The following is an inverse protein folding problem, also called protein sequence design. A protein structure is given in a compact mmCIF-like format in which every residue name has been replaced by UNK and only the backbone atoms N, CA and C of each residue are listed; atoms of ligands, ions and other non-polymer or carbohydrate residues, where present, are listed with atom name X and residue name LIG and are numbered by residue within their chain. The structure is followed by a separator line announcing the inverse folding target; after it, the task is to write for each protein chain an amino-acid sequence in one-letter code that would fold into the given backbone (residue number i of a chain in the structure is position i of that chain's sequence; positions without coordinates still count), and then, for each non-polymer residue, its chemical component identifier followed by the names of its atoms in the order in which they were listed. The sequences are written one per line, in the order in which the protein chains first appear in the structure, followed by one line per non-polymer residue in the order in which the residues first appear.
data_IF_875140439537
#
_entry.id   IF_875140439537
#
_cell.length_a   1.000
_cell.length_b   1.000
_cell.length_c   1.000
_cell.angle_alpha   90.00
_cell.angle_beta   90.00
_cell.angle_gamma   90.00
#
_symmetry.space_group_name_H-M   'P 1'
#
loop_
_entity.id
_entity.type
_entity.pdbx_description
1 polymer ?
#
# COMPACT_ATOMS: atom_id res chain seq x y z
N UNK A 1 -1.19 -16.14 24.66
CA UNK A 1 -1.09 -16.67 22.99
C UNK A 1 -0.80 -15.43 22.25
N UNK A 2 -0.37 -15.21 21.06
CA UNK A 2 -0.33 -14.51 20.28
C UNK A 2 -1.51 -14.62 19.08
N UNK A 3 -2.80 -13.58 19.32
CA UNK A 3 -3.46 -14.23 18.00
C UNK A 3 -2.88 -14.27 16.64
N UNK A 4 -3.35 -15.13 15.76
CA UNK A 4 -2.50 -15.43 14.61
C UNK A 4 -3.31 -14.26 13.70
N UNK A 5 -2.34 -13.22 13.23
CA UNK A 5 -2.76 -11.79 12.57
C UNK A 5 -2.28 -12.51 11.12
N UNK A 6 -3.09 -13.03 10.43
CA UNK A 6 -2.83 -13.23 9.08
C UNK A 6 -3.36 -11.92 8.29
N UNK A 7 -2.34 -11.76 7.67
CA UNK A 7 -2.81 -10.55 6.87
C UNK A 7 -3.32 -10.40 5.61
N UNK A 8 -4.59 -9.89 5.16
CA UNK A 8 -5.65 -9.84 4.55
C UNK A 8 -4.72 -10.75 3.15
N UNK A 9 -4.20 -9.58 2.29
CA UNK A 9 -3.17 -9.93 1.44
C UNK A 9 -2.64 -11.62 1.43
N UNK A 10 -2.61 -12.13 2.50
CA UNK A 10 -1.77 -13.50 3.12
C UNK A 10 -3.01 -14.57 2.84
N UNK A 11 -4.00 -14.32 2.68
CA UNK A 11 -5.28 -15.25 2.47
C UNK A 11 -5.97 -14.78 1.15
N UNK A 12 -6.17 -13.88 0.45
CA UNK A 12 -6.43 -13.43 -1.19
C UNK A 12 -5.99 -14.84 -1.78
N UNK A 13 -6.44 -15.68 -2.92
CA UNK A 13 -6.04 -16.35 -3.54
C UNK A 13 -5.41 -15.51 -4.69
N UNK A 14 -3.76 -15.32 -5.05
CA UNK A 14 -3.38 -14.32 -6.50
C UNK A 14 -2.76 -15.44 -7.68
N UNK A 15 -3.61 -15.45 -8.61
CA UNK A 15 -3.25 -16.14 -9.74
C UNK A 15 -2.60 -15.24 -11.05
N UNK A 16 -1.35 -15.98 -11.33
CA UNK A 16 -0.77 -15.26 -12.09
C UNK A 16 -1.24 -15.46 -13.59
N UNK A 17 -1.16 -14.35 -14.71
CA UNK A 17 -1.85 -14.05 -15.62
C UNK A 17 -1.07 -12.97 -16.63
N UNK A 18 -1.29 -13.50 -18.25
CA UNK A 18 -0.86 -12.63 -19.14
C UNK A 18 -2.33 -11.76 -20.36
N UNK A 19 -2.06 -10.60 -20.38
CA UNK A 19 -3.22 -10.12 -20.67
C UNK A 19 -2.98 -10.31 -22.78
N UNK A 20 -4.33 -11.09 -22.84
CA UNK A 20 -4.37 -11.23 -24.48
C UNK A 20 -5.00 -9.84 -25.33
N UNK A 21 -4.30 -9.36 -25.57
CA UNK A 21 -4.80 -7.73 -26.02
C UNK A 21 -6.24 -7.86 -27.26
N UNK A 22 -5.57 -8.51 -28.06
CA UNK A 22 -6.54 -9.13 -29.25
C UNK A 22 -7.82 -10.18 -28.79
N UNK A 23 -7.90 -10.47 -27.79
CA UNK A 23 -9.08 -11.34 -27.49
C UNK A 23 -9.54 -10.35 -26.51
N UNK A 24 -9.00 -9.03 -25.59
CA UNK A 24 -9.29 -8.08 -24.34
C UNK A 24 -9.86 -9.67 -23.26
N UNK A 25 -8.62 -10.36 -22.97
CA UNK A 25 -9.29 -11.05 -21.54
C UNK A 25 -7.42 -11.60 -21.49
N UNK A 26 -7.59 -11.99 -20.05
CA UNK A 26 -6.55 -12.70 -19.15
C UNK A 26 -6.74 -13.53 -19.25
N UNK A 27 -5.44 -14.39 -19.60
CA UNK A 27 -5.25 -15.68 -19.52
C UNK A 27 -4.43 -16.54 -18.48
N UNK A 28 -4.81 -17.30 -17.91
CA UNK A 28 -4.14 -18.04 -15.90
C UNK A 28 -3.00 -18.39 -17.05
N UNK A 29 -1.75 -18.27 -16.39
CA UNK A 29 -0.30 -19.00 -16.70
C UNK A 29 -0.01 -19.35 -15.12
N UNK A 30 0.86 -20.52 -15.53
CA UNK A 30 1.26 -21.15 -14.13
C UNK A 30 3.47 -20.30 -14.12
N UNK A 31 3.59 -20.10 -15.48
CA UNK A 31 4.88 -19.26 -15.72
C UNK A 31 4.99 -18.10 -16.95
N UNK A 32 5.72 -16.83 -16.82
CA UNK A 32 5.58 -15.83 -17.12
C UNK A 32 4.49 -14.92 -17.37
N UNK A 33 3.60 -14.65 -16.33
CA UNK A 33 2.52 -13.91 -16.29
C UNK A 33 3.19 -12.63 -15.87
N UNK A 34 2.49 -11.53 -16.22
CA UNK A 34 2.86 -10.46 -16.58
C UNK A 34 1.89 -9.70 -15.41
N UNK A 35 0.69 -10.15 -15.06
CA UNK A 35 -0.19 -9.64 -14.02
C UNK A 35 -0.68 -10.80 -13.10
N UNK A 36 -1.20 -9.75 -12.01
CA UNK A 36 -1.84 -10.74 -10.60
C UNK A 36 -3.11 -10.28 -10.68
N UNK A 37 -4.01 -11.88 -10.64
CA UNK A 37 -5.54 -11.25 -10.63
C UNK A 37 -5.50 -11.90 -8.97
N UNK A 38 -6.52 -11.23 -8.02
CA UNK A 38 -7.20 -11.14 -7.07
C UNK A 38 -8.30 -11.34 -7.09
N UNK A 39 -9.01 -12.14 -6.83
CA UNK A 39 -9.96 -12.32 -6.58
C UNK A 39 -10.73 -12.51 -4.85
N UNK A 40 -12.02 -12.27 -4.88
CA UNK A 40 -12.58 -11.99 -3.65
C UNK A 40 -12.11 -13.26 -2.72
N UNK A 41 -11.06 -13.23 -1.66
CA UNK A 41 -11.13 -14.08 -0.52
C UNK A 41 -12.79 -14.41 0.11
N UNK A 42 -12.89 -15.79 0.36
CA UNK A 42 -13.65 -16.15 0.73
C UNK A 42 -14.33 -15.64 2.49
N UNK A 43 -13.34 -15.37 2.94
CA UNK A 43 -13.39 -15.24 4.39
C UNK A 43 -13.94 -13.34 4.80
N UNK A 44 -13.48 -12.55 3.48
CA UNK A 44 -13.96 -11.24 3.56
C UNK A 44 -14.92 -10.75 2.22
N UNK A 45 -15.35 -9.90 2.31
CA UNK A 45 -16.23 -8.86 1.26
C UNK A 45 -15.61 -7.74 0.37
N UNK A 46 -15.53 -7.44 -0.65
CA UNK A 46 -15.36 -6.27 -1.04
C UNK A 46 -13.79 -6.26 -1.24
N UNK A 47 -13.00 -7.10 -0.87
CA UNK A 47 -11.54 -6.97 -1.31
C UNK A 47 -10.95 -6.45 -2.30
N UNK A 48 -11.26 -6.78 -3.76
CA UNK A 48 -10.83 -6.05 -4.97
C UNK A 48 -11.20 -4.95 -5.08
N UNK A 49 -12.70 -4.18 -5.02
CA UNK A 49 -13.17 -2.90 -5.24
C UNK A 49 -12.47 -2.07 -4.01
N UNK A 50 -12.26 -2.58 -2.85
CA UNK A 50 -11.48 -1.86 -1.93
C UNK A 50 -10.25 -1.51 -2.27
N UNK A 51 -9.40 -2.66 -2.83
CA UNK A 51 -7.83 -2.28 -3.19
C UNK A 51 -7.88 -1.59 -4.19
N UNK A 52 -8.43 -1.77 -5.40
CA UNK A 52 -9.19 -0.93 -6.59
C UNK A 52 -8.93 0.32 -6.02
N UNK A 53 -10.27 0.90 -5.46
CA UNK A 53 -10.48 2.18 -4.90
C UNK A 53 -8.84 2.44 -4.16
N UNK A 54 -7.88 2.00 -3.14
CA UNK A 54 -6.82 2.85 -2.60
C UNK A 54 -5.86 2.55 -3.39
N UNK A 55 -6.03 1.80 -4.26
CA UNK A 55 -4.27 2.09 -5.21
C UNK A 55 -5.01 3.18 -5.72
N UNK A 56 -6.20 3.25 -6.44
CA UNK A 56 -6.40 4.72 -7.19
C UNK A 56 -5.68 6.00 -6.47
N UNK A 57 -6.25 6.08 -5.75
CA UNK A 57 -6.37 7.40 -4.28
C UNK A 57 -4.85 7.29 -3.97
N UNK A 58 -3.93 6.21 -3.95
CA UNK A 58 -3.09 6.39 -3.97
C UNK A 58 -1.79 7.65 -5.25
N UNK A 59 -2.42 7.00 -6.48
CA UNK A 59 -2.23 7.07 -7.64
C UNK A 59 -2.45 8.73 -7.68
N UNK A 60 -3.38 9.04 -7.12
CA UNK A 60 -3.72 10.74 -7.16
C UNK A 60 -3.20 11.41 -6.39
N UNK A 61 -2.74 10.85 -5.11
CA UNK A 61 -2.09 11.60 -4.31
C UNK A 61 -0.29 11.43 -4.60
N UNK A 62 -0.21 10.82 -6.05
CA UNK A 62 1.35 10.96 -6.27
C UNK A 62 2.19 10.13 -5.63
N UNK A 63 1.65 9.12 -4.79
CA UNK A 63 2.28 7.43 -4.74
C UNK A 63 2.35 7.06 -5.81
N UNK A 64 3.47 6.57 -6.39
CA UNK A 64 3.98 5.59 -7.27
C UNK A 64 3.26 4.16 -7.26
N UNK A 65 2.49 3.81 -8.15
CA UNK A 65 2.08 2.56 -8.32
C UNK A 65 1.75 2.18 -9.49
N UNK A 66 1.98 0.58 -9.81
CA UNK A 66 1.66 0.06 -10.68
C UNK A 66 0.47 -0.03 -11.52
N UNK A 67 0.34 -0.19 -12.98
CA UNK A 67 -1.06 -0.10 -13.20
C UNK A 67 -1.86 -1.21 -12.79
N UNK A 68 -3.13 -0.83 -12.49
CA UNK A 68 -3.88 -1.84 -11.74
C UNK A 68 -5.49 -1.72 -12.24
N UNK A 69 -6.52 -2.51 -11.72
CA UNK A 69 -7.79 -2.15 -11.86
C UNK A 69 -8.83 -2.76 -11.44
N UNK A 70 -9.94 -3.12 -12.07
CA UNK A 70 -10.82 -3.97 -11.90
C UNK A 70 -11.34 -4.82 -13.09
N UNK A 71 -11.46 -6.36 -12.75
CA UNK A 71 -12.68 -6.71 -14.23
C UNK A 71 -13.26 -7.49 -13.26
N UNK A 72 -14.82 -8.02 -14.33
CA UNK A 72 -15.95 -8.99 -13.84
C UNK A 72 -14.58 -10.61 -14.10
N UNK A 73 -15.36 -11.16 -13.45
CA UNK A 73 -15.27 -12.38 -13.99
C UNK A 73 -16.39 -13.19 -14.61
N UNK A 74 -16.71 -14.55 -15.29
CA UNK A 74 -17.32 -15.03 -16.13
C UNK A 74 -18.66 -15.04 -15.06
N UNK A 75 -19.03 -15.40 -13.54
CA UNK A 75 -19.53 -15.43 -12.95
C UNK A 75 -20.06 -13.99 -12.12
N UNK A 76 -19.51 -13.01 -12.38
CA UNK A 76 -19.74 -12.01 -12.12
C UNK A 76 -19.35 -11.07 -11.11
N UNK A 77 -18.70 -11.95 -10.33
CA UNK A 77 -17.80 -11.76 -9.51
C UNK A 77 -16.45 -10.61 -9.77
N UNK A 78 -16.13 -9.32 -8.76
CA UNK A 78 -14.86 -8.70 -9.04
C UNK A 78 -13.83 -9.47 -8.76
N UNK A 79 -12.99 -8.94 -9.67
CA UNK A 79 -11.43 -9.16 -9.89
C UNK A 79 -10.55 -8.12 -9.70
N UNK A 80 -9.34 -7.98 -8.61
CA UNK A 80 -8.74 -6.85 -8.81
C UNK A 80 -7.77 -7.60 -9.55
N UNK A 81 -6.89 -6.93 -10.41
CA UNK A 81 -5.80 -6.95 -11.40
C UNK A 81 -4.63 -5.89 -10.93
N UNK A 82 -3.38 -6.53 -10.88
CA UNK A 82 -1.98 -5.50 -10.79
C UNK A 82 -1.05 -5.95 -12.12
N UNK A 83 -0.09 -5.31 -12.56
CA UNK A 83 0.43 -5.51 -13.30
C UNK A 83 2.07 -5.59 -12.30
N UNK A 84 2.42 -6.56 -12.55
CA UNK A 84 4.22 -6.87 -12.12
C UNK A 84 5.23 -5.62 -12.41
N UNK A 85 5.22 -5.06 -11.46
CA UNK A 85 6.74 -4.23 -11.54
C UNK A 85 7.75 -4.45 -11.99
N UNK A 86 8.25 -6.09 -11.17
CA UNK A 86 9.04 -6.87 -11.74
C UNK A 86 9.33 -7.43 -12.97
N UNK A 87 8.43 -7.08 -13.93
CA UNK A 87 8.56 -7.67 -15.42
C UNK A 87 8.78 -6.59 -16.18
N UNK A 88 9.66 -6.85 -17.04
CA UNK A 88 9.95 -5.65 -18.11
C UNK A 88 10.53 -6.05 -19.38
N UNK A 89 10.07 -5.82 -20.26
CA UNK A 89 9.93 -6.06 -21.89
C UNK A 89 8.83 -7.34 -22.24
N UNK A 90 9.88 -8.30 -23.05
CA UNK A 90 9.34 -9.55 -23.30
C UNK A 90 9.16 -10.68 -22.13
N UNK A 91 10.87 -10.47 -22.02
CA UNK A 91 10.99 -11.74 -20.80
C UNK A 91 11.89 -11.13 -19.67
N UNK A 92 12.05 -9.86 -19.50
CA UNK A 92 13.04 -9.48 -18.89
C UNK A 92 12.19 -9.32 -17.24
N UNK A 93 12.92 -9.61 -16.26
CA UNK A 93 13.14 -9.70 -14.46
C UNK A 93 13.93 -8.67 -14.00
N UNK A 94 13.27 -7.97 -13.13
CA UNK A 94 13.97 -6.98 -12.38
C UNK A 94 14.11 -7.45 -10.81
N UNK A 95 15.73 -7.22 -10.23
CA UNK A 95 15.34 -8.11 -9.01
C UNK A 95 14.59 -7.28 -8.05
N UNK A 96 14.20 -7.82 -7.22
CA UNK A 96 13.21 -7.11 -6.12
C UNK A 96 13.82 -8.02 -4.70
N UNK A 97 13.70 -7.60 -3.92
CA UNK A 97 14.00 -7.71 -2.17
C UNK A 97 12.57 -7.05 -1.56
N UNK A 98 11.64 -7.69 -0.57
CA UNK A 98 11.05 -7.45 0.09
C UNK A 98 11.87 -6.85 1.55
N UNK A 99 11.62 -6.20 2.28
CA UNK A 99 12.40 -5.80 3.69
C UNK A 99 12.19 -6.97 4.35
N UNK A 100 11.29 -8.01 4.64
CA UNK A 100 11.28 -9.60 5.50
C UNK A 100 12.69 -9.75 5.32
N UNK A 101 12.57 -10.15 3.61
CA UNK A 101 14.26 -10.61 2.97
C UNK A 101 15.49 -9.84 3.43
N UNK A 102 15.31 -8.54 3.45
CA UNK A 102 16.48 -8.00 3.63
C UNK A 102 17.04 -7.97 5.09
N UNK A 103 16.04 -8.17 5.91
CA UNK A 103 16.67 -8.41 7.55
C UNK A 103 16.49 -10.16 7.87
N UNK A 104 15.99 -10.66 6.66
CA UNK A 104 16.32 -12.61 7.08
C UNK A 104 14.82 -12.62 8.10
N UNK A 105 13.95 -12.01 7.80
CA UNK A 105 12.52 -12.55 8.36
C UNK A 105 12.08 -12.97 7.81
N UNK A 106 10.85 -14.30 8.28
CA UNK A 106 10.28 -14.79 7.80
C UNK A 106 8.84 -14.49 7.68
N UNK A 107 7.65 -15.25 7.61
CA UNK A 107 6.74 -15.39 7.70
C UNK A 107 5.54 -14.83 8.90
N UNK A 108 6.49 -15.02 10.18
CA UNK A 108 5.58 -15.54 11.32
C UNK A 108 6.66 -13.67 11.64
N UNK A 109 7.64 -13.93 11.68
CA UNK A 109 8.45 -12.60 12.37
C UNK A 109 8.25 -11.03 11.20
N UNK A 110 7.23 -11.19 10.22
CA UNK A 110 6.96 -9.98 9.38
C UNK A 110 6.22 -8.52 10.16
N UNK A 111 6.26 -9.12 11.41
CA UNK A 111 5.29 -7.34 12.07
C UNK A 111 6.57 -7.37 13.10
N UNK A 112 7.70 -8.31 13.63
CA UNK A 112 8.63 -7.95 14.53
C UNK A 112 9.80 -7.20 13.84
N UNK A 113 9.19 -6.09 13.75
CA UNK A 113 10.07 -4.68 12.94
C UNK A 113 9.21 -3.51 13.80
N UNK A 114 10.25 -2.14 13.24
CA UNK A 114 9.25 -1.08 13.26
C UNK A 114 9.41 0.25 12.08
N UNK A 115 8.92 0.96 11.69
CA UNK A 115 8.64 1.96 10.97
C UNK A 115 10.19 2.87 11.08
N UNK A 116 11.22 3.14 11.98
CA UNK A 116 12.49 3.44 12.29
C UNK A 116 13.22 2.08 11.42
N UNK A 117 12.88 1.12 11.96
CA UNK A 117 13.57 0.27 10.62
C UNK A 117 13.76 -0.26 9.60
N UNK A 118 12.57 0.03 9.26
CA UNK A 118 12.32 1.00 7.40
C UNK A 118 12.80 1.92 6.62
N UNK A 119 13.07 2.86 7.91
CA UNK A 119 13.50 4.03 7.51
C UNK A 119 15.20 4.21 7.24
N UNK A 120 15.96 3.05 8.32
CA UNK A 120 17.19 2.81 8.51
C UNK A 120 17.77 1.93 7.44
N UNK A 121 16.83 1.18 6.67
CA UNK A 121 17.17 0.18 5.50
C UNK A 121 16.98 1.16 4.27
N UNK A 122 16.23 1.73 4.53
CA UNK A 122 16.51 2.60 2.80
C UNK A 122 17.64 3.47 3.35
N UNK A 123 18.10 4.29 4.38
CA UNK A 123 19.19 4.92 3.84
C UNK A 123 20.23 3.70 3.89
N UNK A 124 20.33 3.11 4.53
CA UNK A 124 21.67 2.25 4.24
C UNK A 124 21.59 1.55 3.16
N UNK A 125 20.81 0.95 2.45
CA UNK A 125 20.74 0.33 0.79
C UNK A 125 19.72 0.83 -0.19
N UNK A 126 19.19 2.54 0.09
CA UNK A 126 19.20 2.79 -1.39
C UNK A 126 20.19 3.71 -2.19
N UNK A 127 20.50 3.70 -3.44
CA UNK A 127 21.32 4.57 -4.16
C UNK A 127 21.26 6.06 -4.17
N UNK A 128 20.23 6.21 -3.49
CA UNK A 128 19.72 7.72 -2.93
C UNK A 128 18.80 8.26 -2.00
N UNK A 129 18.84 7.57 -0.67
CA UNK A 129 18.27 7.86 0.11
C UNK A 129 17.40 9.20 0.21
N UNK A 130 17.98 10.63 -0.07
CA UNK A 130 17.24 11.66 -0.11
C UNK A 130 16.05 11.97 -0.89
N UNK A 131 16.31 10.64 -2.09
CA UNK A 131 15.26 10.62 -3.23
C UNK A 131 14.01 9.70 -2.15
N UNK A 132 14.42 8.93 -1.20
CA UNK A 132 13.44 7.74 -1.04
C UNK A 132 12.70 7.98 0.28
N UNK A 133 13.45 8.35 1.47
CA UNK A 133 12.67 8.59 2.33
C UNK A 133 11.73 9.84 2.06
N UNK A 134 11.64 10.98 1.78
CA UNK A 134 10.14 11.73 1.06
C UNK A 134 8.82 10.75 0.33
N UNK A 135 9.39 9.69 -0.45
CA UNK A 135 8.68 8.71 -1.00
C UNK A 135 7.83 8.04 0.44
N UNK A 136 8.88 6.96 1.20
CA UNK A 136 8.53 6.59 1.99
C UNK A 136 7.00 7.28 3.26
N UNK A 137 7.52 8.81 3.65
CA UNK A 137 7.02 9.56 4.21
C UNK A 137 5.86 9.52 3.44
N UNK A 138 5.07 9.73 2.46
CA UNK A 138 4.31 10.29 1.65
C UNK A 138 3.28 8.59 1.68
N UNK A 139 4.07 7.67 1.34
CA UNK A 139 3.32 6.48 1.57
C UNK A 139 2.97 6.07 2.92
N UNK A 140 3.55 6.29 3.77
CA UNK A 140 2.91 6.20 5.44
C UNK A 140 2.25 6.93 5.62
N UNK A 141 2.18 8.44 5.42
CA UNK A 141 1.11 9.35 5.69
C UNK A 141 -0.01 8.87 5.03
N UNK A 142 -0.39 8.17 3.46
CA UNK A 142 -1.33 7.92 2.76
C UNK A 142 -1.99 6.53 3.59
N UNK A 143 -1.16 5.93 3.71
CA UNK A 143 -1.60 4.18 4.62
C UNK A 143 -2.47 4.85 5.79
N UNK A 144 -1.70 5.78 6.59
CA UNK A 144 -2.47 6.17 7.70
C UNK A 144 -3.84 6.87 7.58
N UNK A 145 -3.89 7.50 6.24
CA UNK A 145 -4.94 8.16 5.81
C UNK A 145 -6.11 7.51 5.75
N UNK A 146 -5.55 6.43 4.50
CA UNK A 146 -6.55 5.41 4.08
C UNK A 146 -7.23 4.06 4.83
N UNK A 147 -6.81 3.95 6.40
CA UNK A 147 -6.87 2.90 7.04
C UNK A 147 -6.41 1.90 6.70
N UNK A 148 -5.49 1.68 6.02
CA UNK A 148 -4.56 0.40 5.76
C UNK A 148 -3.24 0.63 7.24
N UNK A 149 -3.43 -0.51 7.90
CA UNK A 149 -2.85 -1.17 9.16
C UNK A 149 -2.17 -2.45 8.76
N UNK A 150 -1.87 -3.02 7.39
CA UNK A 150 -1.14 -4.27 7.42
C UNK A 150 0.19 -3.85 6.72
N UNK A 151 0.72 -2.64 6.64
CA UNK A 151 1.55 -2.26 5.71
C UNK A 151 3.21 -2.84 6.77
N UNK A 152 3.12 -4.32 6.61
CA UNK A 152 4.32 -4.99 7.17
C UNK A 152 5.36 -4.90 6.32
N UNK A 153 6.55 -5.16 6.75
CA UNK A 153 7.89 -5.69 6.14
C UNK A 153 7.90 -5.98 4.55
N UNK A 154 6.19 -7.17 4.54
CA UNK A 154 6.89 -7.78 2.98
C UNK A 154 5.56 -6.59 2.26
N UNK A 155 5.30 -6.02 2.66
CA UNK A 155 5.15 -4.36 1.47
C UNK A 155 5.73 -3.71 1.51
N UNK A 156 6.81 -3.40 2.08
CA UNK A 156 8.12 -2.96 1.14
C UNK A 156 8.98 -3.55 0.37
N UNK A 157 9.49 -2.61 -0.66
CA UNK A 157 10.39 -3.72 -1.20
C UNK A 157 11.32 -2.60 -1.75
N UNK A 158 12.81 -3.46 -2.17
CA UNK A 158 13.29 -2.55 -2.76
C UNK A 158 14.10 -3.28 -4.42
N UNK A 159 13.93 -2.53 -5.45
CA UNK A 159 14.05 -3.37 -6.67
C UNK A 159 15.71 -2.70 -7.22
N UNK A 160 16.53 -3.09 -7.71
CA UNK A 160 17.50 -3.23 -8.28
C UNK A 160 17.78 -3.27 -9.90
N UNK A 161 18.14 -1.63 -10.68
CA UNK A 161 18.06 -1.53 -11.87
C UNK A 161 18.67 -0.35 -12.11
N UNK A 162 19.41 -1.21 -13.17
CA UNK A 162 20.27 -0.55 -14.01
C UNK A 162 21.94 0.46 -13.10
N UNK A 163 21.66 -0.27 -12.31
CA UNK A 163 22.65 -0.30 -11.06
C UNK A 163 22.44 0.95 -9.69
N UNK A 164 20.80 0.70 -10.09
CA UNK A 164 20.52 1.78 -8.96
C UNK A 164 19.45 1.19 -8.26
N UNK A 165 19.52 0.90 -6.53
CA UNK A 165 18.75 0.36 -5.48
C UNK A 165 17.78 1.72 -5.36
N UNK A 166 16.55 1.07 -5.48
CA UNK A 166 15.15 2.51 -4.76
C UNK A 166 13.77 1.98 -4.29
N UNK A 167 12.92 2.52 -3.97
CA UNK A 167 11.74 2.32 -3.28
C UNK A 167 11.13 1.54 -4.57
N UNK A 168 10.48 0.44 -4.55
CA UNK A 168 9.54 -0.09 -5.46
C UNK A 168 8.30 0.69 -5.49
N UNK A 169 7.50 0.80 -6.71
CA UNK A 169 5.85 1.22 -6.95
C UNK A 169 5.02 0.83 -5.37
N UNK A 170 4.28 1.30 -4.65
CA UNK A 170 3.75 0.80 -3.77
C UNK A 170 2.67 -0.06 -4.35
N UNK A 171 2.27 -1.33 -3.63
CA UNK A 171 1.26 -2.75 -3.91
C UNK A 171 0.60 -2.57 -2.37
N UNK A 172 -0.80 -3.83 -2.84
CA UNK A 172 -1.39 -4.43 -1.59
C UNK A 172 -1.84 -3.09 -0.61
N UNK A 173 -2.18 -2.02 -1.25
CA UNK A 173 -2.62 -0.64 -0.37
C UNK A 173 -4.45 -1.12 -0.51
N UNK A 174 -4.67 -1.15 0.86
CA UNK A 174 -6.51 -1.39 0.95
C UNK A 174 -6.52 -0.50 2.33
N UNK A 175 -7.92 -0.92 2.55
CA UNK A 175 -8.24 -0.15 3.82
C UNK A 175 -8.78 -1.40 4.61
N UNK A 176 -7.70 -1.48 5.31
CA UNK A 176 -7.99 -3.08 6.14
C UNK A 176 -8.59 -2.59 7.60
N UNK A 177 -8.85 -1.93 7.64
CA UNK A 177 -9.76 -1.19 8.86
C UNK A 177 -11.32 -1.71 8.39
N UNK A 178 -11.38 -0.98 7.25
CA UNK A 178 -12.81 -1.74 6.38
C UNK A 178 -12.97 -2.94 6.65
N UNK A 179 -12.37 -3.39 5.98
CA UNK A 179 -11.99 -5.37 5.84
C UNK A 179 -12.07 -5.72 7.10
N UNK A 180 -11.80 -5.76 8.22
CA UNK A 180 -11.37 -6.24 9.46
C UNK A 180 -12.61 -5.68 10.67
N UNK A 181 -13.38 -5.03 9.74
CA UNK A 181 -14.71 -4.45 10.94
C UNK A 181 -14.26 -3.34 11.96
N UNK A 182 -12.74 -3.66 12.60
CA UNK A 182 -12.60 -2.69 13.98
C UNK A 182 -11.09 -2.44 13.55
N UNK A 183 -11.05 -1.17 13.78
CA UNK A 183 -9.11 -0.72 14.04
C UNK A 183 -8.69 -0.69 15.19
N UNK A 184 -7.71 -2.13 15.49
CA UNK A 184 -7.38 -2.99 16.41
C UNK A 184 -6.17 -1.87 16.43
N UNK A 185 -5.14 -1.82 15.84
CA UNK A 185 -4.27 -0.51 15.48
C UNK A 185 -4.33 0.10 14.18
N UNK A 186 -3.27 1.19 14.33
CA UNK A 186 -3.31 2.13 12.91
C UNK A 186 -2.35 1.77 11.85
N UNK A 187 -0.98 1.24 12.75
CA UNK A 187 -0.43 0.61 11.80
C UNK A 187 0.08 -0.79 12.42
N UNK A 188 0.61 -1.68 10.89
CA UNK A 188 1.01 -2.94 10.81
C UNK A 188 2.53 -2.70 12.32
N UNK A 189 3.06 -1.89 11.57
CA UNK A 189 4.89 -1.81 12.07
C UNK A 189 4.69 -0.75 13.20
N UNK A 190 5.26 -0.38 14.82
CA UNK A 190 4.81 0.44 15.71
C UNK A 190 6.06 1.59 15.03
N UNK A 191 5.52 2.85 15.05
CA UNK A 191 6.24 4.17 15.27
C UNK A 191 6.29 4.48 16.72
N UNK A 192 7.66 4.84 17.22
CA UNK A 192 7.84 4.88 18.74
C UNK A 192 7.36 3.93 20.00
N UNK A 193 7.44 3.12 19.25
CA UNK A 193 6.67 1.66 20.33
C UNK A 193 5.24 1.54 20.51
N UNK A 194 4.30 2.24 19.31
CA UNK A 194 3.06 2.96 19.27
C UNK A 194 2.43 2.40 17.67
N UNK A 195 1.53 1.48 17.59
CA UNK A 195 0.89 1.26 16.93
C UNK A 195 -0.75 1.15 16.35
N UNK A 196 -0.85 2.52 17.62
CA UNK A 196 -2.27 3.34 17.81
C UNK A 196 -1.87 4.57 18.14
N UNK A 197 -2.90 5.31 18.22
CA UNK A 197 -3.24 6.32 18.36
C UNK A 197 -1.97 7.15 18.27
N UNK A 198 -2.04 7.23 16.84
CA UNK A 198 -1.05 8.08 15.64
C UNK A 198 -1.48 9.30 15.64
N UNK A 199 -0.54 10.52 16.19
CA UNK A 199 -0.56 11.99 16.37
C UNK A 199 0.04 12.69 15.19
N UNK A 200 -0.76 13.61 14.49
CA UNK A 200 0.37 14.18 14.09
C UNK A 200 1.62 14.92 14.48
N UNK A 201 1.93 15.04 15.59
CA UNK A 201 3.42 15.07 15.93
C UNK A 201 4.30 14.04 16.15
N UNK A 202 3.28 12.64 16.16
CA UNK A 202 3.98 11.37 16.10
C UNK A 202 4.72 11.68 14.39
N UNK A 203 4.07 11.48 13.57
CA UNK A 203 4.05 11.43 11.84
C UNK A 203 5.14 12.33 11.82
N UNK A 204 4.88 13.57 11.90
CA UNK A 204 5.39 14.77 11.03
C UNK A 204 6.55 15.41 12.09
N UNK A 205 6.57 15.32 12.95
CA UNK A 205 8.03 15.83 13.93
C UNK A 205 8.85 14.66 14.11
N UNK A 206 8.35 14.35 15.18
CA UNK A 206 9.31 12.27 15.14
C UNK A 206 9.90 12.36 13.62
N UNK A 207 8.74 11.45 13.43
CA UNK A 207 9.12 10.18 11.67
C UNK A 207 9.47 10.80 10.71
N UNK A 208 8.61 12.48 10.42
CA UNK A 208 9.05 13.00 8.61
C UNK A 208 10.73 13.65 9.38
N UNK A 209 10.51 14.37 10.76
CA UNK A 209 11.64 15.39 10.43
C UNK A 209 12.75 14.50 11.20
N UNK A 210 12.28 14.28 12.50
CA UNK A 210 13.98 13.38 13.06
C UNK A 210 14.28 12.03 12.63
N UNK A 211 13.16 11.22 12.06
CA UNK A 211 13.67 9.74 11.71
C UNK A 211 13.88 10.01 10.78
N UNK A 212 13.69 10.30 9.44
CA UNK A 212 13.86 10.34 7.87
C UNK A 212 14.99 11.78 7.55
N UNK A 213 14.76 12.51 8.65
CA UNK A 213 15.52 13.47 8.36
C UNK A 213 15.16 14.96 7.04
N UNK A 214 13.58 14.48 7.17
CA UNK A 214 13.03 15.86 5.94
C UNK A 214 12.83 17.01 6.76
N UNK A 215 13.02 18.22 5.72
CA UNK A 215 12.87 19.48 6.02
C UNK A 215 11.78 19.93 6.13
N UNK A 216 11.57 21.20 6.70
CA UNK A 216 10.15 21.72 6.69
C UNK A 216 9.11 21.58 5.18
N UNK A 217 10.16 22.21 3.91
CA UNK A 217 9.26 22.23 2.70
C UNK A 217 9.09 21.25 1.96
N UNK A 218 9.92 20.30 2.44
CA UNK A 218 9.53 18.49 1.91
C UNK A 218 8.32 17.78 2.76
N UNK A 219 8.00 18.06 3.91
CA UNK A 219 7.19 17.88 4.94
C UNK A 219 5.70 18.53 4.03
N UNK A 220 5.68 20.19 4.45
CA UNK A 220 5.11 20.64 3.77
C UNK A 220 4.14 20.76 2.17
N UNK A 221 5.53 20.00 1.13
CA UNK A 221 4.68 19.63 -0.10
C UNK A 221 4.42 18.04 -0.19
N UNK A 222 4.93 17.28 0.59
CA UNK A 222 3.96 16.43 1.03
C UNK A 222 2.53 16.32 1.60
N UNK A 223 2.39 17.28 2.47
CA UNK A 223 1.04 17.62 3.14
C UNK A 223 0.14 17.90 2.17
N UNK A 224 0.68 18.92 1.14
CA UNK A 224 0.03 19.53 0.21
C UNK A 224 -0.50 18.89 -1.09
N UNK A 225 1.01 17.53 -1.20
CA UNK A 225 -0.30 16.64 -2.50
C UNK A 225 -1.11 15.79 -1.47
N UNK A 226 -1.36 15.64 -0.20
CA UNK A 226 -2.63 14.63 0.05
C UNK A 226 -3.60 15.79 0.34
N UNK A 227 -3.57 16.66 0.97
CA UNK A 227 -4.73 17.66 1.04
C UNK A 227 -5.24 18.11 -0.49
N UNK A 228 -4.60 18.11 -1.33
CA UNK A 228 -4.96 18.23 -2.78
C UNK A 228 -5.50 17.43 -3.68
N UNK A 229 -5.72 16.05 -2.81
CA UNK A 229 -6.07 15.02 -3.52
C UNK A 229 -7.43 14.56 -2.97
N UNK A 230 -7.95 14.71 -1.84
CA UNK A 230 -8.38 15.13 -0.55
C UNK A 230 -9.92 15.16 -1.50
N UNK A 231 -10.40 15.99 -1.97
CA UNK A 231 -11.52 16.03 -2.73
C UNK A 231 -12.01 15.12 -3.50
N UNK A 232 -10.28 15.14 -4.71
CA UNK A 232 -10.72 13.67 -5.28
C UNK A 232 -11.16 12.36 -4.55
N UNK A 233 -10.28 12.08 -3.83
CA UNK A 233 -10.36 10.56 -2.89
C UNK A 233 -12.03 10.40 -2.81
N UNK A 234 -12.90 11.51 -2.26
CA UNK A 234 -14.29 11.47 -1.62
C UNK A 234 -15.19 11.54 -3.05
N UNK A 235 -14.84 12.04 -4.13
CA UNK A 235 -15.29 11.66 -5.56
C UNK A 235 -15.15 10.29 -5.65
N UNK A 236 -13.93 9.58 -5.65
CA UNK A 236 -13.76 8.52 -6.22
C UNK A 236 -14.17 7.39 -5.03
N UNK A 237 -14.33 7.64 -3.59
CA UNK A 237 -15.16 6.92 -3.07
C UNK A 237 -16.71 6.53 -3.31
N UNK A 238 -17.28 8.24 -3.29
CA UNK A 238 -18.52 7.55 -4.02
C UNK A 238 -19.17 6.91 -4.95
N UNK A 239 -17.76 7.23 -5.87
CA UNK A 239 -18.46 5.95 -7.66
C UNK A 239 -17.42 4.77 -7.55
N UNK A 240 -16.97 4.49 -6.23
CA UNK A 240 -16.48 2.71 -6.33
C UNK A 240 -17.55 2.05 -6.01
N UNK A 241 -17.03 0.79 -6.33
CA UNK A 241 -17.92 -0.70 -6.34
C UNK A 241 -18.19 -0.74 -5.33
N UNK A 242 -17.74 -0.34 -4.07
CA UNK A 242 -18.25 -0.65 -2.76
C UNK A 242 -19.66 -0.33 -2.72
N UNK A 243 -20.15 -1.23 -1.35
CA UNK A 243 -21.58 -0.88 -0.78
C UNK A 243 -21.48 0.11 -0.64
N UNK A 244 -22.89 0.69 -0.18
CA UNK A 244 -23.09 1.71 0.26
C UNK A 244 -22.88 2.07 1.83
N UNK A 245 -22.92 0.79 2.77
CA UNK A 245 -22.52 1.02 4.22
C UNK A 245 -20.66 1.07 4.53
N UNK A 246 -19.76 0.00 3.06
CA UNK A 246 -18.36 0.41 2.98
C UNK A 246 -17.68 1.54 2.39
N UNK A 247 -18.76 2.71 1.45
CA UNK A 247 -18.39 4.04 1.60
C UNK A 247 -18.77 4.39 2.66
N UNK A 248 -19.81 4.84 3.45
CA UNK A 248 -19.76 5.43 4.83
C UNK A 248 -18.88 5.09 5.71
N UNK A 249 -18.56 3.66 5.69
CA UNK A 249 -17.37 3.40 6.75
C UNK A 249 -15.67 4.09 6.34
N UNK A 250 -15.76 4.08 5.28
CA UNK A 250 -14.23 4.20 4.36
C UNK A 250 -14.24 5.95 4.67
N UNK A 251 -15.27 6.81 4.33
CA UNK A 251 -15.68 8.20 4.45
C UNK A 251 -14.81 8.61 5.78
N UNK A 252 -15.89 8.03 6.98
CA UNK A 252 -15.40 7.80 8.05
C UNK A 252 -14.48 8.03 8.77
N UNK A 253 -13.11 6.53 8.03
CA UNK A 253 -12.06 6.65 8.49
C UNK A 253 -11.29 7.74 7.97
N UNK A 254 -11.37 8.10 6.51
CA UNK A 254 -10.65 8.95 6.07
C UNK A 254 -10.73 10.51 6.51
N UNK A 255 -11.81 11.53 7.32
CA UNK A 255 -12.35 12.12 7.97
C UNK A 255 -11.71 12.16 9.11
N UNK A 256 -11.79 11.03 10.31
CA UNK A 256 -10.93 11.18 11.28
C UNK A 256 -9.53 11.11 11.07
N UNK A 257 -9.08 10.84 9.93
CA UNK A 257 -7.56 10.63 10.23
C UNK A 257 -7.00 11.90 9.50
N UNK A 258 -8.17 12.44 8.62
CA UNK A 258 -7.41 14.02 8.22
C UNK A 258 -7.91 14.89 9.18
N UNK A 259 -9.12 14.94 10.29
CA UNK A 259 -8.97 15.54 11.05
C UNK A 259 -7.75 15.68 12.04
N UNK A 260 -7.31 14.49 12.54
CA UNK A 260 -6.50 14.22 13.26
C UNK A 260 -4.46 14.85 13.10
N UNK A 261 -4.33 14.55 11.49
CA UNK A 261 -3.16 15.19 10.76
C UNK A 261 -3.19 16.80 10.52
N UNK A 262 -4.48 17.07 10.94
CA UNK A 262 -4.86 18.85 9.99
C UNK A 262 -4.64 18.69 8.97
N UNK A 263 -5.51 18.13 7.74
CA UNK A 263 -5.19 18.42 6.38
C UNK A 263 -6.98 18.83 6.30
N UNK A 264 -5.94 20.06 5.39
CA UNK A 264 -7.81 20.51 5.28
C UNK A 264 -7.27 22.00 4.96
#
# INVERSE_FOLDING_TARGET
MRADKMSIPGVQPKLSAVLRVSQQSFELVDRGGKFILKPNPPAYEEVPANEALTMRMAAVAGVEVPAHGLLRAVDDSWVYFVKRYDRVGRSGRVHVEDFSQLIGANRETKYDSSLEKVAELIERLCTFPAIEKPKLAQRLLFCFLTGNEDMHLKNFSLWYRDGVVSLTPAYDLLNSTLVLGQAKEESALPLNGKKKNLTRKLCLSYFCKERLGLNESQIEAILKKLSVALPVWRQLIDRSYLSKAAKEAYTEILEERVARLKLG
#
